data_IF_799959072004
#
_entry.id   IF_799959072004
#
_cell.length_a   1.000
_cell.length_b   1.000
_cell.length_c   1.000
_cell.angle_alpha   90.00
_cell.angle_beta   90.00
_cell.angle_gamma   90.00
#
_symmetry.space_group_name_H-M   'P 1'
#
loop_
_entity.id
_entity.type
_entity.pdbx_description
1 polymer ?
#
# COMPACT_ATOMS: atom_id res chain seq x y z
N UNK A 1 4.71 -5.73 -19.22
CA UNK A 1 4.73 -5.65 -17.97
C UNK A 1 4.03 -4.63 -17.95
N UNK A 2 2.75 -3.91 -17.25
CA UNK A 2 2.49 -2.85 -16.84
C UNK A 2 3.21 -1.77 -16.01
N UNK A 3 2.84 -0.64 -16.22
CA UNK A 3 3.30 0.16 -15.25
C UNK A 3 3.28 0.19 -13.35
N UNK A 4 2.15 -0.04 -13.41
CA UNK A 4 1.85 -0.67 -12.26
C UNK A 4 2.79 -1.29 -11.57
N UNK A 5 3.06 -2.54 -11.96
CA UNK A 5 4.14 -3.81 -12.13
C UNK A 5 5.38 -3.69 -11.78
N UNK A 6 5.49 -2.46 -12.73
CA UNK A 6 7.11 -2.08 -12.71
C UNK A 6 7.09 -1.30 -11.83
N UNK A 7 6.18 -0.32 -10.89
CA UNK A 7 5.88 0.43 -9.83
C UNK A 7 6.37 -0.50 -8.52
N UNK A 8 5.37 -1.50 -8.54
CA UNK A 8 5.90 -2.17 -7.56
C UNK A 8 6.98 -3.20 -7.30
N UNK A 9 7.32 -3.65 -8.38
CA UNK A 9 8.55 -4.21 -9.11
C UNK A 9 9.74 -3.17 -8.16
N UNK A 10 9.81 -2.05 -8.01
CA UNK A 10 10.92 -1.02 -8.42
C UNK A 10 10.88 -0.79 -6.67
N UNK A 11 9.81 -0.97 -5.95
CA UNK A 11 9.76 -0.24 -4.59
C UNK A 11 9.80 -1.63 -3.24
N UNK A 12 9.13 -3.19 -4.20
CA UNK A 12 8.62 -4.32 -3.35
C UNK A 12 9.45 -5.44 -4.11
N UNK A 13 10.55 -5.34 -5.02
CA UNK A 13 10.78 -6.29 -5.62
C UNK A 13 11.70 -7.11 -4.57
N UNK A 14 12.60 -6.07 -3.45
CA UNK A 14 13.21 -6.53 -2.42
C UNK A 14 12.72 -7.61 -1.39
N UNK A 15 11.18 -7.19 -1.26
CA UNK A 15 10.19 -8.29 -0.24
C UNK A 15 9.37 -9.28 -1.09
N UNK A 16 8.82 -8.61 -1.94
CA UNK A 16 7.90 -9.49 -3.01
C UNK A 16 8.74 -10.42 -4.13
N UNK A 17 9.73 -10.24 -4.07
CA UNK A 17 10.44 -10.78 -5.91
C UNK A 17 9.30 -9.97 -7.19
N UNK A 18 9.64 -11.08 -7.95
CA UNK A 18 8.89 -10.24 -9.58
C UNK A 18 7.05 -10.46 -9.55
N UNK A 19 6.29 -9.53 -9.25
CA UNK A 19 5.13 -9.21 -9.34
C UNK A 19 5.03 -9.75 -11.02
N UNK A 20 3.48 -10.74 -10.85
CA UNK A 20 3.39 -10.58 -12.24
C UNK A 20 1.62 -10.27 -12.13
N UNK A 21 0.65 -10.37 -11.25
CA UNK A 21 -0.31 -9.96 -11.70
C UNK A 21 -0.86 -8.86 -10.42
N UNK A 22 -1.32 -7.80 -11.04
CA UNK A 22 -2.48 -7.02 -10.17
C UNK A 22 -3.85 -7.26 -9.94
N UNK A 23 -4.00 -7.65 -8.56
CA UNK A 23 -5.20 -8.29 -8.45
C UNK A 23 -6.07 -7.27 -7.98
N UNK A 24 -6.14 -6.48 -7.41
CA UNK A 24 -7.03 -5.37 -6.97
C UNK A 24 -6.02 -3.86 -6.29
N UNK A 25 -6.91 -3.18 -6.08
CA UNK A 25 -6.02 -2.00 -5.46
C UNK A 25 -7.95 -1.01 -5.01
N UNK A 26 -6.98 -0.52 -4.24
CA UNK A 26 -8.11 0.84 -3.27
C UNK A 26 -8.61 1.77 -3.05
N UNK A 27 -8.83 2.67 -2.84
CA UNK A 27 -8.70 4.44 -2.88
C UNK A 27 -7.17 4.81 -1.90
N UNK A 28 -6.66 4.39 -0.71
CA UNK A 28 -5.86 4.37 -0.02
C UNK A 28 -4.57 3.47 -0.41
N UNK A 29 -4.66 3.25 -2.16
CA UNK A 29 -3.30 2.32 -2.67
C UNK A 29 -2.86 1.24 -1.77
N UNK A 30 -4.01 0.75 -1.50
CA UNK A 30 -3.42 -0.73 -0.90
C UNK A 30 -4.08 -1.14 -2.45
N UNK A 31 -2.74 -2.53 -2.54
CA UNK A 31 -3.07 -3.48 -3.33
C UNK A 31 -2.66 -5.02 -3.36
N UNK A 32 -3.10 -5.96 -3.71
CA UNK A 32 -3.61 -7.28 -3.94
C UNK A 32 -2.29 -7.76 -5.02
N UNK A 33 -1.14 -8.12 -4.99
CA UNK A 33 -0.58 -8.65 -5.84
C UNK A 33 -0.17 -10.10 -6.05
N UNK A 34 0.19 -10.62 -6.95
CA UNK A 34 0.92 -11.86 -7.66
C UNK A 34 1.85 -12.01 -7.38
N UNK A 35 2.71 -12.95 -6.94
CA UNK A 35 4.42 -12.94 -7.70
C UNK A 35 4.23 -14.25 -8.78
N UNK A 36 5.48 -14.27 -9.19
CA UNK A 36 5.80 -15.02 -10.04
C UNK A 36 5.73 -16.72 -9.28
N UNK A 37 6.33 -16.44 -8.03
CA UNK A 37 6.02 -18.11 -7.28
C UNK A 37 4.73 -18.58 -6.65
N UNK A 38 3.35 -17.83 -7.31
CA UNK A 38 1.99 -17.79 -6.85
C UNK A 38 1.84 -17.91 -5.78
N UNK A 39 2.63 -16.62 -4.65
CA UNK A 39 2.27 -16.17 -3.44
C UNK A 39 1.27 -14.48 -3.75
N UNK A 40 0.37 -14.08 -2.36
CA UNK A 40 -0.86 -13.20 -2.79
C UNK A 40 -0.31 -12.39 -1.83
N UNK A 41 0.34 -11.15 -1.74
CA UNK A 41 1.07 -9.89 -0.83
C UNK A 41 -0.07 -9.10 -0.78
N UNK A 42 -0.55 -8.13 0.31
CA UNK A 42 -0.99 -6.82 0.23
C UNK A 42 0.43 -5.82 0.91
N UNK A 43 0.31 -4.74 -0.16
CA UNK A 43 1.07 -3.72 -0.10
C UNK A 43 -0.09 -2.76 0.86
N UNK A 44 0.29 -1.95 2.03
CA UNK A 44 -0.49 -1.04 2.76
C UNK A 44 0.82 0.17 2.51
N UNK A 45 0.44 1.27 1.54
CA UNK A 45 1.23 2.52 1.58
C UNK A 45 0.74 3.12 2.79
N UNK A 46 -0.48 3.36 3.71
CA UNK A 46 -0.47 4.30 4.67
C UNK A 46 0.31 3.74 5.63
N UNK A 47 0.58 2.37 6.05
CA UNK A 47 1.66 1.79 7.15
C UNK A 47 3.00 1.67 6.16
N UNK A 48 3.38 1.88 5.10
CA UNK A 48 4.88 1.17 4.62
C UNK A 48 5.26 0.14 4.58
N UNK A 49 3.75 -0.87 4.58
CA UNK A 49 4.13 -2.61 4.83
C UNK A 49 3.66 -2.98 3.50
N UNK A 50 3.55 -4.48 3.55
CA UNK A 50 3.75 -5.28 2.68
C UNK A 50 3.73 -6.86 3.67
N UNK A 51 2.54 -7.62 3.28
CA UNK A 51 2.56 -8.44 3.75
C UNK A 51 1.88 -9.91 3.22
N UNK A 52 2.48 -10.83 3.20
CA UNK A 52 2.10 -12.27 2.69
C UNK A 52 0.67 -12.86 3.12
N UNK A 53 -0.30 -13.04 2.27
CA UNK A 53 -1.88 -13.05 2.54
C UNK A 53 -2.03 -14.53 2.42
N UNK A 54 -1.57 -14.84 1.37
CA UNK A 54 -1.82 -16.16 0.80
C UNK A 54 -0.91 -16.90 -0.27
N UNK A 55 -1.24 -18.09 -0.45
CA UNK A 55 -0.32 -18.95 -0.87
C UNK A 55 -1.16 -19.79 -2.24
N UNK A 56 -2.54 -19.46 -2.38
CA UNK A 56 -3.11 -20.29 -2.90
C UNK A 56 -4.49 -19.32 -3.32
N UNK A 57 -4.73 -19.29 -4.43
CA UNK A 57 -6.07 -18.58 -4.82
C UNK A 57 -7.36 -19.11 -4.39
N UNK A 58 -7.61 -20.15 -3.25
CA UNK A 58 -8.72 -20.41 -2.77
C UNK A 58 -8.74 -19.86 -1.25
N UNK A 59 -7.04 -19.87 -1.01
CA UNK A 59 -7.05 -19.16 0.49
C UNK A 59 -7.21 -17.69 -0.10
N UNK A 60 -6.89 -17.16 -0.49
CA UNK A 60 -7.15 -15.51 -1.01
C UNK A 60 -8.60 -15.64 -1.22
N UNK A 61 -9.39 -16.37 -1.53
CA UNK A 61 -10.88 -16.25 -1.69
C UNK A 61 -11.50 -16.21 -0.46
N UNK A 62 -10.95 -17.24 0.27
CA UNK A 62 -11.52 -17.23 1.58
C UNK A 62 -11.08 -15.99 2.76
N UNK A 63 -10.03 -15.77 2.70
CA UNK A 63 -9.57 -14.43 3.21
C UNK A 63 -10.31 -13.33 3.32
N UNK A 64 -10.64 -13.39 1.63
CA UNK A 64 -11.36 -11.60 0.78
C UNK A 64 -12.89 -11.66 1.41
N UNK A 65 -12.97 -12.68 2.04
CA UNK A 65 -14.87 -12.78 2.50
C UNK A 65 -15.02 -12.45 3.82
N UNK A 66 -13.73 -12.54 4.55
CA UNK A 66 -14.17 -11.97 6.48
C UNK A 66 -14.46 -10.61 6.55
N UNK A 67 -15.05 -10.61 7.29
CA UNK A 67 -15.67 -9.16 7.60
C UNK A 67 -14.35 -8.21 8.30
N UNK A 68 -13.34 -8.80 8.69
CA UNK A 68 -11.91 -8.03 9.30
C UNK A 68 -11.20 -7.64 8.12
N UNK A 69 -11.24 -8.63 7.18
CA UNK A 69 -10.18 -7.79 5.81
C UNK A 69 -11.17 -7.09 5.06
N UNK A 70 -12.61 -7.21 5.04
CA UNK A 70 -13.61 -6.30 4.07
C UNK A 70 -13.38 -4.96 5.10
N UNK A 71 -13.43 -4.91 5.94
CA UNK A 71 -13.61 -3.71 7.04
C UNK A 71 -11.91 -2.30 6.87
N UNK A 72 -10.93 -3.66 6.84
CA UNK A 72 -9.99 -2.99 6.70
C UNK A 72 -8.88 -2.78 4.92
N UNK A 73 -9.82 -3.70 4.48
CA UNK A 73 -9.68 -3.09 2.70
C UNK A 73 -10.55 -2.15 2.56
N UNK A 74 -11.78 -1.66 3.05
CA UNK A 74 -12.34 -1.04 2.70
C UNK A 74 -11.95 0.88 3.10
N UNK A 75 -11.79 0.89 4.27
CA UNK A 75 -11.54 1.80 4.99
C UNK A 75 -12.48 2.97 4.82
N UNK A 76 -14.12 2.45 5.41
CA UNK A 76 -14.69 3.31 4.46
C UNK A 76 -15.15 4.62 4.71
N UNK A 77 -15.05 5.08 6.26
CA UNK A 77 -14.78 5.86 7.24
C UNK A 77 -13.72 6.74 7.00
N UNK A 78 -12.71 6.67 6.67
CA UNK A 78 -11.62 7.32 5.79
C UNK A 78 -11.61 7.40 4.99
N UNK A 79 -11.80 6.91 4.07
CA UNK A 79 -12.32 7.14 2.22
C UNK A 79 -13.70 8.55 2.59
N UNK A 80 -14.67 8.24 3.22
CA UNK A 80 -15.75 9.24 3.46
C UNK A 80 -14.89 10.68 3.67
N UNK A 81 -13.92 11.15 4.78
CA UNK A 81 -13.30 12.02 5.26
C UNK A 81 -12.66 12.43 4.09
N UNK A 82 -11.68 11.70 3.52
CA UNK A 82 -10.73 12.06 2.66
C UNK A 82 -11.40 12.74 0.98
N UNK A 83 -12.57 11.93 0.78
CA UNK A 83 -13.25 12.67 -0.01
C UNK A 83 -14.23 14.21 0.41
N UNK A 84 -14.94 14.31 1.43
CA UNK A 84 -15.05 15.34 2.09
C UNK A 84 -14.01 16.92 2.14
N UNK A 85 -12.80 16.29 2.08
CA UNK A 85 -11.77 17.11 2.41
C UNK A 85 -11.08 17.24 1.20
N UNK A 86 -10.95 16.42 0.43
CA UNK A 86 -9.97 16.84 -0.95
C UNK A 86 -10.96 16.52 -2.04
N UNK A 87 -12.38 16.30 -2.25
CA UNK A 87 -12.47 15.86 -3.58
C UNK A 87 -12.63 14.44 -3.78
N UNK A 88 -13.04 14.42 -4.80
CA UNK A 88 -12.98 13.31 -5.52
C UNK A 88 -11.59 12.44 -6.20
N UNK A 89 -11.13 11.74 -6.45
CA UNK A 89 -10.03 10.83 -7.11
C UNK A 89 -10.05 11.24 -8.84
N UNK A 90 -9.27 11.41 -9.52
CA UNK A 90 -9.10 11.61 -10.85
C UNK A 90 -8.81 10.17 -10.98
N UNK A 91 -8.47 9.69 -12.38
CA UNK A 91 -8.08 7.94 -12.97
C UNK A 91 -6.88 8.07 -12.63
N UNK A 92 -6.30 7.23 -12.00
CA UNK A 92 -4.85 6.80 -11.23
C UNK A 92 -4.21 7.18 -10.15
N UNK A 93 -5.55 7.62 -9.35
CA UNK A 93 -5.15 8.55 -8.08
C UNK A 93 -5.41 8.13 -7.16
N UNK A 94 -4.79 8.46 -6.19
CA UNK A 94 -5.41 7.53 -4.65
C UNK A 94 -5.00 8.67 -3.78
N UNK A 95 -5.70 8.45 -2.30
CA UNK A 95 -5.35 8.78 -1.40
C UNK A 95 -4.17 8.19 -0.46
N UNK A 96 -3.42 9.29 0.26
CA UNK A 96 -2.39 8.93 0.90
C UNK A 96 -2.21 9.41 2.24
N UNK A 97 -1.61 9.20 3.51
CA UNK A 97 -1.04 9.77 4.42
C UNK A 97 0.17 10.12 4.08
N UNK A 98 0.18 11.62 4.64
CA UNK A 98 1.62 12.22 4.37
C UNK A 98 2.74 11.83 5.27
N UNK A 99 2.05 11.76 6.49
CA UNK A 99 2.86 10.64 7.78
C UNK A 99 2.06 9.21 7.66
N UNK A 100 2.72 8.30 7.44
CA UNK A 100 2.85 6.88 7.54
C UNK A 100 2.21 7.15 9.16
N UNK A 101 1.36 5.47 8.89
CA UNK A 101 1.71 5.09 10.55
C UNK A 101 1.85 5.08 11.30
N UNK A 102 3.09 4.26 10.43
CA UNK A 102 4.51 3.63 11.30
C UNK A 102 5.26 4.53 12.09
N UNK A 103 5.40 5.67 11.10
CA UNK A 103 6.05 7.08 12.08
C UNK A 103 5.21 7.78 12.63
N UNK A 104 3.82 7.00 12.99
CA UNK A 104 2.70 7.92 14.06
C UNK A 104 2.21 8.52 13.48
N UNK A 105 1.72 8.93 12.36
CA UNK A 105 1.12 9.61 11.35
C UNK A 105 -0.33 8.96 11.87
N UNK A 106 -1.19 10.21 11.59
CA UNK A 106 -2.63 10.13 11.87
C UNK A 106 -3.99 9.91 10.97
N UNK A 107 -4.64 8.74 11.20
CA UNK A 107 -5.79 8.73 9.95
C UNK A 107 -6.60 9.46 10.10
N UNK A 108 -6.00 11.23 9.82
CA UNK A 108 -7.13 12.29 9.70
C UNK A 108 -7.12 12.98 8.25
N UNK A 109 -8.38 13.89 7.85
CA UNK A 109 -7.90 14.76 6.93
C UNK A 109 -6.79 15.46 6.71
N UNK A 110 -6.10 16.17 7.90
CA UNK A 110 -5.08 17.10 7.90
C UNK A 110 -3.88 16.36 7.37
N UNK A 111 -3.58 14.66 7.56
CA UNK A 111 -2.58 13.98 7.10
C UNK A 111 -2.93 13.01 5.97
N UNK A 112 -4.09 13.54 5.16
CA UNK A 112 -4.62 13.27 3.99
C UNK A 112 -3.86 13.81 2.50
N UNK A 113 -3.59 13.31 1.23
CA UNK A 113 -3.06 13.50 0.55
C UNK A 113 -3.65 13.17 -0.82
N UNK A 114 -3.94 13.58 -1.86
CA UNK A 114 -3.93 12.79 -3.55
C UNK A 114 -2.29 12.27 -3.81
N UNK A 115 -2.19 11.48 -3.99
CA UNK A 115 -0.86 10.94 -5.23
C UNK A 115 -1.50 10.15 -6.66
N UNK A 116 -0.29 9.78 -7.58
CA UNK A 116 -0.65 8.57 -8.25
C UNK A 116 -0.67 7.22 -7.50
N UNK A 117 -1.22 6.59 -7.66
CA UNK A 117 -1.01 4.99 -7.64
C UNK A 117 0.07 4.41 -7.76
N UNK A 118 0.66 4.83 -8.97
CA UNK A 118 1.89 4.27 -9.47
C UNK A 118 3.43 4.56 -8.97
N UNK A 119 3.27 6.36 -8.28
CA UNK A 119 3.91 7.06 -7.56
C UNK A 119 3.85 6.09 -5.94
N UNK A 120 2.96 5.83 -5.64
CA UNK A 120 3.14 5.59 -4.25
C UNK A 120 3.36 3.84 -4.00
N UNK A 121 3.11 3.18 -4.77
CA UNK A 121 3.48 2.15 -4.79
C UNK A 121 5.05 1.67 -4.60
N UNK A 122 5.27 2.35 -5.74
CA UNK A 122 6.84 2.96 -5.77
C UNK A 122 7.56 3.10 -4.24
N UNK A 123 7.41 4.70 -4.25
CA UNK A 123 8.00 5.37 -3.20
C UNK A 123 7.74 4.44 -1.76
N UNK A 124 6.54 3.88 -1.39
CA UNK A 124 6.38 3.70 0.19
C UNK A 124 6.97 2.05 -0.35
N UNK A 125 7.62 1.64 -0.65
CA UNK A 125 8.55 0.26 -0.92
C UNK A 125 10.05 0.82 -0.67
N UNK A 126 10.20 1.39 -1.22
CA UNK A 126 11.62 2.09 -0.99
C UNK A 126 12.06 2.49 0.44
N UNK A 127 10.85 3.37 1.05
CA UNK A 127 11.05 3.79 2.71
C UNK A 127 10.93 2.74 3.34
N UNK A 128 10.10 1.63 2.75
CA UNK A 128 9.53 0.39 3.73
C UNK A 128 11.27 0.05 3.86
N UNK A 129 11.59 -0.12 2.50
CA UNK A 129 13.22 -0.82 2.71
C UNK A 129 14.13 -0.12 3.46
N UNK A 130 14.10 0.89 3.58
CA UNK A 130 15.18 2.05 4.50
C UNK A 130 14.82 1.80 5.79
N UNK A 131 13.46 1.34 6.16
CA UNK A 131 12.86 1.20 7.78
C UNK A 131 13.10 -0.56 8.07
N UNK A 132 13.54 -0.89 7.30
CA UNK A 132 13.37 -2.52 7.58
C UNK A 132 14.69 -3.09 8.50
N UNK A 133 14.42 -3.18 9.29
CA UNK A 133 15.16 -3.60 10.72
C UNK A 133 15.81 -2.62 11.73
N UNK A 134 14.87 -1.45 11.28
CA UNK A 134 15.45 -0.54 12.10
C UNK A 134 14.52 -0.60 13.89
N UNK A 135 15.02 -0.62 14.65
CA UNK A 135 14.73 -1.05 15.95
C UNK A 135 13.62 0.33 16.26
N UNK A 136 12.39 0.81 17.07
CA UNK A 136 11.26 0.85 17.80
C UNK A 136 12.09 2.16 18.29
N UNK A 137 11.84 3.69 18.34
CA UNK A 137 12.08 4.94 19.00
C UNK A 137 13.67 5.19 18.22
N UNK A 138 14.08 4.14 17.12
CA UNK A 138 15.64 4.68 16.31
C UNK A 138 15.41 6.16 15.59
N UNK A 139 16.03 7.40 15.89
CA UNK A 139 16.02 8.12 15.15
C UNK A 139 16.18 7.61 13.36
N UNK A 140 15.44 8.56 12.56
CA UNK A 140 15.59 7.73 11.23
C UNK A 140 15.50 9.07 10.18
N UNK A 141 16.68 9.01 8.99
CA UNK A 141 16.40 10.00 8.35
C UNK A 141 16.34 9.65 6.80
N UNK A 142 15.18 10.37 6.12
CA UNK A 142 14.59 9.91 5.39
C UNK A 142 14.91 10.49 3.93
N UNK A 143 16.15 9.29 2.97
CA UNK A 143 16.47 9.88 1.36
C UNK A 143 15.22 9.76 0.50
N UNK A 144 14.96 10.99 -0.32
CA UNK A 144 14.50 10.62 -1.27
C UNK A 144 15.05 10.19 -2.27
N UNK A 145 14.48 9.52 -3.43
CA UNK A 145 15.15 9.28 -4.56
C UNK A 145 14.18 9.76 -6.04
N UNK A 146 15.17 10.44 -7.12
CA UNK A 146 14.54 11.09 -7.89
C UNK A 146 14.15 9.72 -9.15
#
# INVERSE_FOLDING_TARGET
MSDLLQAISRGWGWKIGEPVEMVATKQFGNALVRNEERSYFRIMPEEWQCELIATSTAELERKRKTGEFIRDWEMSALVCRAKAAHGLLAEGEVYCLVIPGLLGGKYSQENIRKISLQEVLSYCGDMARQMDGVADGTEVKILLRD
#
